data_IF_440775367682
#
_entry.id   IF_440775367682
#
_cell.length_a   1.000
_cell.length_b   1.000
_cell.length_c   1.000
_cell.angle_alpha   90.00
_cell.angle_beta   90.00
_cell.angle_gamma   90.00
#
_symmetry.space_group_name_H-M   'P 1'
#
loop_
_entity.id
_entity.type
_entity.pdbx_description
1 polymer ?
#
# COMPACT_ATOMS: atom_id res chain seq x y z
N UNK A 1 2.75 -8.39 0.12
CA UNK A 1 2.29 -7.37 1.10
C UNK A 1 2.12 -6.09 0.72
N UNK A 2 0.96 -5.43 0.73
CA UNK A 2 0.71 -4.06 0.89
C UNK A 2 -0.39 -3.64 2.01
N UNK A 3 0.39 -2.49 2.33
CA UNK A 3 -0.34 -1.58 3.20
C UNK A 3 -1.33 -0.53 2.85
N UNK A 4 -2.35 -0.27 3.14
CA UNK A 4 -3.23 0.87 2.54
C UNK A 4 -3.24 1.98 3.65
N UNK A 5 -3.43 2.79 4.19
CA UNK A 5 -3.90 4.04 4.97
C UNK A 5 -4.58 4.83 4.38
N UNK A 6 -5.84 4.48 5.30
CA UNK A 6 -7.09 5.38 5.10
C UNK A 6 -6.72 6.57 5.57
N UNK A 7 -6.82 7.75 4.82
CA UNK A 7 -6.58 9.47 5.17
C UNK A 7 -7.73 9.76 5.59
N UNK A 8 -8.90 9.71 5.78
CA UNK A 8 -10.02 9.99 6.41
C UNK A 8 -10.04 9.39 7.86
N UNK A 9 -10.13 7.72 8.06
CA UNK A 9 -10.43 7.73 9.66
C UNK A 9 -8.50 7.21 10.32
N UNK A 10 -7.78 7.19 9.57
CA UNK A 10 -6.24 6.55 9.87
C UNK A 10 -6.26 5.88 10.41
N UNK A 11 -7.13 4.53 9.41
CA UNK A 11 -7.05 2.63 9.91
C UNK A 11 -6.07 2.97 8.91
N UNK A 12 -5.02 1.52 9.16
CA UNK A 12 -3.97 1.03 8.26
C UNK A 12 -4.16 -0.31 8.25
N UNK A 13 -4.79 -0.82 6.73
CA UNK A 13 -5.17 -1.99 6.39
C UNK A 13 -4.08 -2.69 6.12
N UNK A 14 -3.72 -4.24 6.39
CA UNK A 14 -3.14 -5.17 5.24
C UNK A 14 -3.60 -6.32 4.61
N UNK A 15 -2.58 -5.90 3.80
CA UNK A 15 -2.90 -6.94 2.25
C UNK A 15 -2.10 -7.92 2.19
N UNK A 16 -2.17 -9.23 1.88
CA UNK A 16 -1.13 -10.25 1.75
C UNK A 16 -0.52 -9.92 0.33
N UNK A 17 -1.14 -9.57 -0.63
CA UNK A 17 -1.11 -9.39 -2.24
C UNK A 17 -2.14 -8.00 -2.79
N UNK A 18 -1.27 -7.49 -3.84
CA UNK A 18 -1.95 -5.81 -4.71
C UNK A 18 -3.18 -6.75 -4.88
N UNK A 19 -3.47 -7.86 -5.65
CA UNK A 19 -4.61 -8.53 -5.81
C UNK A 19 -5.77 -7.95 -4.89
N UNK A 20 -5.28 -8.42 -3.34
CA UNK A 20 -6.08 -8.49 -2.52
C UNK A 20 -6.63 -7.09 -2.11
N UNK A 21 -5.68 -6.25 -2.64
CA UNK A 21 -5.67 -4.46 -1.92
C UNK A 21 -6.41 -4.03 -2.89
N UNK A 22 -6.11 -4.18 -4.29
CA UNK A 22 -7.23 -3.69 -5.33
C UNK A 22 -8.73 -4.12 -5.98
N UNK A 23 -8.67 -5.26 -4.93
CA UNK A 23 -9.94 -5.81 -4.88
C UNK A 23 -11.02 -4.89 -4.01
N UNK A 24 -10.18 -5.15 -2.77
CA UNK A 24 -11.47 -4.29 -1.58
C UNK A 24 -10.98 -2.77 -1.67
N UNK A 25 -10.04 -1.94 -2.31
CA UNK A 25 -10.27 -0.16 -2.09
C UNK A 25 -10.73 -0.20 -3.25
N UNK A 26 -11.89 0.93 -3.68
CA UNK A 26 -12.30 0.94 -4.78
C UNK A 26 -11.15 2.22 -5.33
N UNK A 27 -11.44 1.91 -6.90
CA UNK A 27 -10.32 2.59 -7.64
C UNK A 27 -10.77 4.45 -7.62
N UNK A 28 -11.98 4.55 -7.27
CA UNK A 28 -13.01 5.70 -7.53
C UNK A 28 -12.20 6.83 -5.87
N UNK A 29 -11.84 6.06 -5.00
CA UNK A 29 -11.48 6.49 -3.39
C UNK A 29 -10.38 6.88 -3.69
N UNK A 30 -9.55 5.78 -4.57
CA UNK A 30 -7.71 5.80 -4.53
C UNK A 30 -7.94 6.92 -5.82
N UNK A 31 -8.51 7.61 -6.97
CA UNK A 31 -8.64 8.69 -7.49
C UNK A 31 -8.80 9.62 -6.96
N UNK A 32 -9.33 9.73 -6.17
CA UNK A 32 -9.82 10.90 -5.08
C UNK A 32 -8.71 11.33 -3.86
N UNK A 33 -7.73 10.37 -3.58
CA UNK A 33 -6.63 10.30 -2.85
C UNK A 33 -7.26 10.17 -1.16
N UNK A 34 -8.30 9.14 -1.01
CA UNK A 34 -8.85 8.28 -0.06
C UNK A 34 -7.37 7.70 0.51
N UNK A 35 -6.96 6.85 -0.51
CA UNK A 35 -5.85 6.24 0.62
C UNK A 35 -5.02 6.09 -0.13
N UNK A 36 -3.53 6.14 1.31
CA UNK A 36 -2.36 6.22 0.82
C UNK A 36 -1.89 4.29 0.64
N UNK A 37 -0.63 4.22 -0.56
CA UNK A 37 -0.33 2.33 -0.46
C UNK A 37 0.66 2.67 -0.20
N UNK A 38 1.56 1.46 0.46
CA UNK A 38 2.98 1.40 0.71
C UNK A 38 3.31 -0.36 0.64
N UNK A 39 4.46 -0.38 -0.28
CA UNK A 39 5.08 -2.06 -0.34
C UNK A 39 5.04 -2.80 0.73
N UNK A 40 5.80 -3.71 1.19
CA UNK A 40 6.49 -4.70 2.05
C UNK A 40 7.12 -3.92 3.00
N UNK A 41 8.02 -3.04 2.33
CA UNK A 41 9.16 -2.30 3.32
C UNK A 41 8.71 -1.03 4.25
N UNK A 42 7.22 -0.31 3.18
CA UNK A 42 6.93 0.44 3.73
C UNK A 42 7.25 1.80 2.80
N UNK A 43 7.51 1.50 1.56
CA UNK A 43 7.83 2.47 0.61
C UNK A 43 6.99 2.88 0.14
N UNK A 44 6.53 4.49 -0.38
CA UNK A 44 5.37 4.38 -0.91
C UNK A 44 5.38 3.97 -2.17
N UNK A 45 3.82 4.14 -2.73
CA UNK A 45 2.94 3.36 -3.64
C UNK A 45 2.07 4.44 -4.04
N UNK A 46 1.96 4.49 -5.87
CA UNK A 46 1.03 5.03 -6.63
C UNK A 46 0.37 4.40 -7.54
N UNK A 47 -0.92 4.34 -7.65
CA UNK A 47 -2.45 3.71 -8.12
C UNK A 47 -1.52 4.40 -9.66
N UNK A 48 -1.63 3.39 -10.58
CA UNK A 48 -1.69 3.73 -12.44
C UNK A 48 -3.08 2.87 -12.81
N UNK A 49 -3.96 3.79 -13.39
CA UNK A 49 -5.15 3.25 -14.03
C UNK A 49 -4.50 2.70 -15.46
N UNK A 50 -4.86 1.29 -15.34
CA UNK A 50 -4.91 1.00 -16.65
C UNK A 50 -6.23 0.91 -17.70
N UNK A 51 -7.48 0.59 -16.82
CA UNK A 51 -8.62 1.05 -17.50
C UNK A 51 -9.28 2.59 -16.28
N UNK A 52 -9.88 3.77 -16.64
CA UNK A 52 -10.17 4.76 -16.06
C UNK A 52 -11.42 4.53 -15.10
N UNK A 53 -11.40 5.12 -14.21
CA UNK A 53 -12.98 5.25 -13.62
C UNK A 53 -14.05 6.24 -14.68
N UNK A 54 -15.06 5.42 -14.50
CA UNK A 54 -16.53 6.39 -15.10
C UNK A 54 -17.22 6.96 -14.07
N UNK A 55 -17.22 8.09 -14.37
CA UNK A 55 -18.49 8.89 -13.38
C UNK A 55 -19.15 9.40 -14.22
N UNK A 56 -20.59 9.48 -13.97
CA UNK A 56 -22.03 9.51 -14.35
C UNK A 56 -22.81 10.21 -13.53
N UNK A 57 -23.84 10.85 -14.00
CA UNK A 57 -24.86 11.71 -13.32
C UNK A 57 -25.35 10.17 -12.33
N UNK A 58 -25.84 9.10 -12.69
CA UNK A 58 -26.56 8.03 -12.27
C UNK A 58 -25.69 6.61 -11.62
N UNK A 59 -24.23 6.97 -11.99
CA UNK A 59 -23.01 5.75 -11.88
C UNK A 59 -22.10 6.27 -11.86
N UNK A 60 -21.27 5.35 -10.91
CA UNK A 60 -19.82 5.80 -10.69
C UNK A 60 -19.41 4.47 -10.85
N UNK A 61 -18.83 3.92 -11.89
CA UNK A 61 -17.99 2.35 -11.91
C UNK A 61 -16.20 2.51 -11.53
N UNK A 62 -15.95 1.45 -10.84
CA UNK A 62 -14.33 1.46 -10.54
C UNK A 62 -13.38 1.29 -11.98
N UNK A 63 -12.62 1.62 -12.08
CA UNK A 63 -11.63 1.16 -12.89
C UNK A 63 -10.80 -0.29 -12.32
N UNK A 64 -9.83 -0.26 -13.45
CA UNK A 64 -8.55 -1.04 -13.13
C UNK A 64 -7.36 -0.37 -12.69
N UNK A 65 -6.46 -0.83 -11.75
CA UNK A 65 -5.36 -0.61 -11.63
C UNK A 65 -4.11 -0.94 -11.01
N UNK A 66 -3.21 -0.36 -10.79
CA UNK A 66 -1.95 -1.03 -10.21
C UNK A 66 -0.89 -0.81 -9.30
N UNK A 67 -0.54 -0.74 -8.29
CA UNK A 67 0.63 -0.28 -7.55
C UNK A 67 2.11 0.06 -8.25
N UNK A 68 2.67 0.59 -8.55
CA UNK A 68 3.71 1.09 -8.65
C UNK A 68 4.80 2.11 -7.47
N UNK A 69 5.93 1.43 -7.76
CA UNK A 69 6.96 2.18 -6.54
C UNK A 69 7.25 4.29 -7.33
N UNK A 70 6.89 4.88 -6.07
CA UNK A 70 6.70 6.67 -6.45
C UNK A 70 7.68 6.52 -5.19
N UNK A 71 7.40 8.33 -4.90
CA UNK A 71 7.70 9.17 -4.06
C UNK A 71 7.13 9.52 -3.19
N UNK A 72 7.81 10.08 -1.59
CA UNK A 72 6.73 10.50 -0.70
C UNK A 72 7.18 10.07 0.41
N UNK A 73 6.19 9.93 1.55
CA UNK A 73 6.72 10.30 3.02
C UNK A 73 6.26 8.58 3.08
N UNK A 74 7.48 7.68 3.64
CA UNK A 74 7.03 6.07 3.95
C UNK A 74 6.12 6.21 5.17
N UNK A 75 5.44 4.60 5.26
CA UNK A 75 4.31 4.34 5.77
C UNK A 75 5.39 4.72 7.30
N UNK A 76 6.76 4.37 8.25
CA UNK A 76 7.15 4.62 9.00
C UNK A 76 6.84 6.06 9.71
N UNK A 77 6.80 6.71 8.64
CA UNK A 77 6.26 8.52 9.00
C UNK A 77 5.36 8.87 9.40
N UNK A 78 3.92 8.28 9.02
CA UNK A 78 2.87 8.28 9.09
C UNK A 78 2.11 7.30 10.37
N UNK A 79 3.10 6.56 11.08
CA UNK A 79 2.28 5.48 12.21
C UNK A 79 2.34 6.30 13.29
N UNK A 80 2.75 7.55 13.39
CA UNK A 80 1.81 7.67 14.85
C UNK A 80 0.94 8.71 14.74
N UNK A 81 0.57 8.84 13.00
CA UNK A 81 -1.14 9.58 13.03
C UNK A 81 -1.94 8.18 12.67
N UNK A 82 -1.60 6.98 12.58
CA UNK A 82 -2.46 5.45 12.49
C UNK A 82 -3.45 5.21 13.68
N UNK A 83 -4.75 5.87 13.55
CA UNK A 83 -5.59 5.01 14.54
C UNK A 83 -6.33 4.30 15.28
N UNK A 84 -5.65 3.20 14.00
CA UNK A 84 -6.35 2.32 14.20
C UNK A 84 -5.31 0.85 13.38
N UNK A 85 -5.64 -0.17 13.49
CA UNK A 85 -4.63 -1.32 12.17
C UNK A 85 -5.62 -2.10 12.25
N UNK A 86 -5.92 -2.55 11.17
CA UNK A 86 -6.84 -4.00 10.58
C UNK A 86 -5.84 -4.97 10.04
N UNK A 87 -5.50 -6.04 10.81
CA UNK A 87 -4.48 -7.43 10.18
C UNK A 87 -4.40 -8.36 11.23
N UNK A 88 -4.07 -9.16 10.85
CA UNK A 88 -3.70 -10.49 12.00
C UNK A 88 -2.71 -9.76 13.02
N UNK A 89 -3.10 -10.53 14.11
CA UNK A 89 -1.85 -10.23 15.18
C UNK A 89 -0.22 -11.17 14.62
N UNK A 90 0.34 -10.72 14.98
CA UNK A 90 1.08 -9.67 16.09
C UNK A 90 1.08 -8.44 15.26
N UNK A 91 0.73 -8.33 13.78
CA UNK A 91 0.86 -7.30 12.97
C UNK A 91 -0.58 -6.11 13.26
N UNK A 92 -1.25 -6.13 14.37
CA UNK A 92 -2.32 -5.36 14.57
C UNK A 92 -1.99 -4.41 15.36
N UNK A 93 -0.43 -4.13 15.50
CA UNK A 93 0.04 -3.08 16.55
C UNK A 93 1.19 -2.40 15.69
N UNK A 94 0.72 -0.66 16.13
CA UNK A 94 1.88 -0.07 15.50
C UNK A 94 3.37 -0.90 15.78
N UNK A 95 3.92 -0.99 16.71
CA UNK A 95 5.30 -1.88 16.85
C UNK A 95 5.04 -3.06 16.30
N UNK A 96 4.45 -3.99 16.19
CA UNK A 96 4.13 -4.90 15.24
C UNK A 96 4.36 -4.56 13.73
N UNK A 97 3.79 -3.48 13.37
CA UNK A 97 4.17 -3.06 11.89
C UNK A 97 5.60 -2.97 12.04
N UNK A 98 5.79 -1.97 12.51
CA UNK A 98 7.66 -1.89 12.53
C UNK A 98 8.60 -2.51 12.75
N UNK A 99 8.46 -3.20 13.15
CA UNK A 99 9.00 -4.99 13.12
C UNK A 99 9.07 -5.38 11.98
N UNK A 100 8.36 -5.65 11.47
CA UNK A 100 7.83 -6.03 10.19
C UNK A 100 8.68 -5.36 9.32
N UNK A 101 8.18 -3.55 8.98
CA UNK A 101 8.64 -3.59 8.16
C UNK A 101 10.36 -3.61 8.49
N UNK A 102 10.48 -3.13 9.49
CA UNK A 102 12.35 -3.37 9.36
C UNK A 102 13.10 -4.69 9.28
N UNK A 103 12.08 -6.22 9.15
CA UNK A 103 12.58 -7.28 9.20
C UNK A 103 12.44 -7.42 7.36
N UNK A 104 11.17 -7.10 7.18
CA UNK A 104 11.34 -6.97 5.44
C UNK A 104 12.90 -6.16 4.42
N UNK A 105 12.94 -4.77 5.41
CA UNK A 105 14.45 -3.99 4.96
C UNK A 105 15.74 -4.74 5.41
N UNK A 106 15.84 -5.39 5.95
CA UNK A 106 16.75 -6.45 6.36
C UNK A 106 16.76 -7.64 5.14
N UNK A 107 15.78 -8.55 4.87
CA UNK A 107 15.80 -9.46 4.25
C UNK A 107 16.29 -9.27 2.26
N UNK A 108 15.39 -7.92 2.28
CA UNK A 108 15.73 -7.03 0.68
C UNK A 108 17.13 -6.76 0.53
N UNK A 109 17.63 -6.39 1.81
CA UNK A 109 18.72 -5.86 1.68
C UNK A 109 20.07 -7.03 1.55
N UNK A 110 19.96 -8.22 2.25
CA UNK A 110 20.69 -9.25 2.50
C UNK A 110 20.12 -9.99 0.88
N UNK A 111 19.14 -10.15 0.35
CA UNK A 111 19.24 -10.68 -0.72
C UNK A 111 20.18 -10.55 -2.13
N UNK A 112 20.60 -11.86 -2.11
CA UNK A 112 21.67 -11.27 -3.41
C UNK A 112 21.29 -11.23 -4.67
N UNK A 113 21.76 -9.70 -4.72
CA UNK A 113 21.73 -8.66 -6.43
C UNK A 113 22.19 -9.93 -7.18
N UNK A 114 20.85 -10.32 -8.20
CA UNK A 114 20.76 -11.18 -9.43
C UNK A 114 21.98 -9.98 -10.49
N UNK A 115 22.85 -11.12 -10.69
CA UNK A 115 24.11 -11.03 -11.14
C UNK A 115 23.40 -10.32 -12.44
N UNK A 116 23.60 -9.50 -13.07
CA UNK A 116 23.16 -8.58 -14.65
C UNK A 116 24.09 -9.59 -15.37
N UNK A 117 23.52 -10.60 -16.07
CA UNK A 117 24.37 -11.01 -17.13
C UNK A 117 25.00 -9.71 -17.98
N UNK A 118 26.68 -9.84 -17.94
CA UNK A 118 26.91 -9.11 -19.17
C UNK A 118 26.85 -9.30 -20.49
N UNK A 119 26.69 -7.92 -21.27
CA UNK A 119 26.17 -8.30 -22.66
C UNK A 119 27.80 -9.02 -23.49
#
# INVERSE_FOLDING_TARGET
MIFALSTDDKTLMIFVSEAEATAYVEGIDVEDGVWLFFDDCGFPLTATFSTPNKRSAFCAESGVYHLQPSQGQNLSELLPEVASIEGAAPENTVVGVMKLLASNIAIKRDAPQAVRPLP
#
